data_IF_474021730757
#
_entry.id   IF_474021730757
#
_cell.length_a   1.000
_cell.length_b   1.000
_cell.length_c   1.000
_cell.angle_alpha   90.00
_cell.angle_beta   90.00
_cell.angle_gamma   90.00
#
_symmetry.space_group_name_H-M   'P 1'
#
loop_
_entity.id
_entity.type
_entity.pdbx_description
1 polymer ?
#
# COMPACT_ATOMS: atom_id res chain seq x y z
N UNK A 1 -37.28 -12.55 6.96
CA UNK A 1 -36.65 -11.83 5.28
C UNK A 1 -35.01 -10.85 5.86
N UNK A 2 -34.43 -11.13 5.81
CA UNK A 2 -33.27 -11.17 5.92
C UNK A 2 -32.48 -9.85 5.04
N UNK A 3 -33.45 -8.71 4.99
CA UNK A 3 -32.91 -7.45 4.31
C UNK A 3 -31.20 -7.21 4.07
N UNK A 4 -30.00 -7.83 3.55
CA UNK A 4 -28.83 -7.75 3.19
C UNK A 4 -28.71 -5.94 2.83
N UNK A 5 -28.35 -4.96 3.73
CA UNK A 5 -28.04 -4.20 3.55
C UNK A 5 -27.25 -4.03 2.51
N UNK A 6 -27.42 -3.29 1.09
CA UNK A 6 -26.85 -2.87 0.22
C UNK A 6 -25.76 -2.12 0.67
N UNK A 7 -24.36 -2.03 1.10
CA UNK A 7 -23.21 -1.32 1.63
C UNK A 7 -23.03 -0.21 0.38
N UNK A 8 -23.44 1.17 0.48
CA UNK A 8 -23.26 2.01 -0.26
C UNK A 8 -21.61 2.04 -0.90
N UNK A 9 -21.53 1.80 -2.52
CA UNK A 9 -20.38 1.81 -3.14
C UNK A 9 -19.68 3.16 -2.49
N UNK A 10 -18.77 2.37 -2.02
CA UNK A 10 -17.39 3.47 -1.70
C UNK A 10 -16.99 4.24 -2.67
N UNK A 11 -17.07 5.21 -2.63
CA UNK A 11 -16.18 6.56 -3.89
C UNK A 11 -14.88 5.94 -4.13
N UNK A 12 -14.80 5.10 -5.08
CA UNK A 12 -13.62 4.69 -5.97
C UNK A 12 -12.49 6.00 -6.43
N UNK A 13 -11.35 6.46 -5.76
CA UNK A 13 -9.86 6.68 -6.31
C UNK A 13 -9.54 6.57 -7.90
N UNK A 14 -9.88 7.40 -9.02
CA UNK A 14 -9.70 7.42 -9.96
C UNK A 14 -8.38 6.83 -9.96
N UNK A 15 -7.56 6.21 -11.19
CA UNK A 15 -6.40 5.64 -11.48
C UNK A 15 -5.56 6.50 -11.81
N UNK A 16 -6.19 7.94 -12.79
CA UNK A 16 -4.84 8.95 -12.93
C UNK A 16 -4.73 9.69 -11.70
N UNK A 17 -5.73 9.88 -10.76
CA UNK A 17 -5.82 10.70 -9.09
C UNK A 17 -4.88 9.78 -8.36
N UNK A 18 -5.17 8.88 -8.66
CA UNK A 18 -4.22 7.70 -7.46
C UNK A 18 -2.66 7.61 -8.41
N UNK A 19 -2.30 7.33 -9.57
CA UNK A 19 -1.17 7.83 -10.21
C UNK A 19 -0.43 8.98 -9.85
N UNK A 20 -0.87 10.28 -10.09
CA UNK A 20 -0.02 11.66 -9.54
C UNK A 20 0.00 11.20 -7.88
N UNK A 21 -0.73 10.99 -6.81
CA UNK A 21 -0.48 10.44 -5.84
C UNK A 21 0.70 9.66 -5.52
N UNK A 22 0.92 8.95 -6.12
CA UNK A 22 2.28 7.87 -5.80
C UNK A 22 3.38 8.50 -6.77
N UNK A 23 3.37 9.66 -7.62
CA UNK A 23 4.45 10.47 -8.03
C UNK A 23 4.65 11.46 -6.74
N UNK A 24 3.51 12.39 -6.46
CA UNK A 24 3.87 13.24 -5.65
C UNK A 24 4.63 12.56 -4.31
N UNK A 25 4.52 11.22 -3.55
CA UNK A 25 4.84 10.44 -3.02
C UNK A 25 6.45 10.08 -3.08
N UNK A 26 7.02 9.46 -4.14
CA UNK A 26 8.00 9.72 -5.07
C UNK A 26 9.07 10.37 -4.73
N UNK A 27 8.25 12.04 -5.51
CA UNK A 27 9.14 13.40 -4.89
C UNK A 27 9.44 13.02 -3.91
N UNK A 28 8.96 13.14 -2.60
CA UNK A 28 8.47 13.49 -1.45
C UNK A 28 9.95 12.62 -0.83
N UNK A 29 9.76 11.53 -1.01
CA UNK A 29 10.98 10.37 -0.68
C UNK A 29 12.31 10.41 -1.18
N UNK A 30 12.44 11.01 -2.20
CA UNK A 30 13.16 11.09 -3.31
C UNK A 30 13.73 10.05 -4.24
N UNK A 31 12.51 9.32 -4.36
CA UNK A 31 12.66 8.31 -5.93
C UNK A 31 12.35 8.31 -6.91
N UNK A 32 12.62 7.61 -8.06
CA UNK A 32 12.07 7.74 -9.16
C UNK A 32 11.51 5.85 -9.62
N UNK A 33 10.31 5.45 -9.09
CA UNK A 33 10.05 4.23 -10.06
C UNK A 33 10.06 4.34 -11.58
N UNK A 34 10.58 3.65 -11.98
CA UNK A 34 10.61 3.13 -13.71
C UNK A 34 9.07 3.29 -14.32
N UNK A 35 8.19 2.03 -13.69
CA UNK A 35 6.67 2.38 -13.90
C UNK A 35 6.19 2.52 -12.87
N UNK A 36 4.51 2.66 -12.70
CA UNK A 36 3.48 2.91 -12.19
C UNK A 36 2.31 2.16 -12.93
N UNK A 37 1.74 0.79 -12.14
CA UNK A 37 0.99 -0.14 -12.89
C UNK A 37 0.12 -0.68 -11.52
N UNK A 38 -1.32 0.07 -12.40
CA UNK A 38 -2.61 -0.49 -11.42
C UNK A 38 -3.63 -1.93 -12.15
N UNK A 39 -3.41 -3.03 -11.46
CA UNK A 39 -4.10 -3.68 -12.00
C UNK A 39 -4.58 -4.90 -10.82
N UNK A 40 -5.63 -5.75 -11.77
CA UNK A 40 -6.15 -6.57 -10.76
C UNK A 40 -4.98 -7.47 -10.37
N UNK A 41 -5.03 -7.51 -8.75
CA UNK A 41 -3.85 -8.72 -8.34
C UNK A 41 -5.20 -9.58 -7.16
N UNK A 42 -4.55 -10.77 -6.69
CA UNK A 42 -5.51 -12.00 -6.06
C UNK A 42 -4.79 -11.98 -4.71
N UNK A 43 -3.62 -11.79 -4.81
CA UNK A 43 -2.17 -12.15 -3.69
C UNK A 43 -2.22 -10.96 -2.92
N UNK A 44 -1.44 -9.75 -3.32
CA UNK A 44 -1.08 -9.38 -2.67
C UNK A 44 -1.49 -7.59 -2.51
N UNK A 45 -1.57 -6.52 -2.08
CA UNK A 45 -2.13 -5.17 -2.45
C UNK A 45 -1.04 -4.13 -3.36
N UNK A 46 0.23 -4.57 -3.08
CA UNK A 46 0.82 -4.02 -3.76
C UNK A 46 2.59 -5.18 -3.90
N UNK A 47 3.09 -4.35 -5.06
CA UNK A 47 4.64 -4.89 -5.07
C UNK A 47 5.65 -4.24 -5.94
N UNK A 48 7.07 -4.16 -5.55
CA UNK A 48 7.82 -3.48 -6.05
C UNK A 48 8.88 -4.36 -6.90
N UNK A 49 9.28 -4.40 -7.96
CA UNK A 49 10.38 -5.65 -8.59
C UNK A 49 11.61 -4.95 -8.18
N UNK A 50 12.71 -5.61 -8.83
CA UNK A 50 14.19 -5.04 -8.66
C UNK A 50 14.40 -4.32 -9.61
N UNK A 51 13.94 -4.35 -10.93
CA UNK A 51 14.23 -3.37 -11.78
C UNK A 51 13.00 -1.98 -11.92
N UNK A 52 12.42 -1.77 -10.79
CA UNK A 52 12.00 -0.62 -10.37
C UNK A 52 10.43 -0.22 -10.39
N UNK A 53 9.35 -1.64 -11.08
CA UNK A 53 8.10 -1.23 -11.34
C UNK A 53 7.55 -1.32 -10.11
N UNK A 54 7.19 -0.33 -9.71
CA UNK A 54 5.89 -0.89 -8.39
C UNK A 54 4.03 -0.57 -9.09
N UNK A 55 3.54 -1.84 -8.73
CA UNK A 55 2.39 -1.97 -9.05
C UNK A 55 1.45 -2.68 -7.71
N UNK A 56 0.51 -1.86 -8.11
CA UNK A 56 -0.82 -1.71 -7.07
C UNK A 56 -2.30 -2.31 -7.41
N UNK A 57 -2.39 -2.88 -6.64
CA UNK A 57 -3.65 -3.46 -6.73
C UNK A 57 -5.08 -2.51 -6.98
N UNK A 58 -5.70 -2.83 -7.93
CA UNK A 58 -7.23 -2.17 -8.25
C UNK A 58 -8.17 -2.16 -6.99
N UNK A 59 -8.08 -3.04 -5.74
CA UNK A 59 -8.55 -2.95 -5.23
C UNK A 59 -8.09 -1.94 -4.24
N UNK A 60 -7.11 -1.26 -3.76
CA UNK A 60 -6.73 -0.55 -2.95
C UNK A 60 -7.16 1.22 -3.38
N UNK A 61 -7.69 1.31 -4.64
CA UNK A 61 -8.46 2.43 -4.88
C UNK A 61 -9.57 2.70 -4.28
N UNK A 62 -10.35 1.80 -3.65
CA UNK A 62 -11.15 1.60 -2.44
C UNK A 62 -11.44 1.72 -1.20
N UNK A 63 -10.08 1.57 -1.11
CA UNK A 63 -9.60 1.99 0.35
C UNK A 63 -9.77 3.30 0.99
N UNK A 64 -9.50 2.83 2.46
CA UNK A 64 -9.51 4.55 3.08
C UNK A 64 -7.94 5.25 2.56
N UNK A 65 -8.05 6.68 2.42
CA UNK A 65 -6.76 7.45 1.81
C UNK A 65 -5.52 6.87 2.67
N UNK A 66 -5.37 7.01 4.04
CA UNK A 66 -4.43 6.55 5.01
C UNK A 66 -3.97 4.85 4.39
N UNK A 67 -5.15 4.14 4.44
CA UNK A 67 -4.11 2.73 3.37
C UNK A 67 -3.77 2.87 2.83
N UNK A 68 -4.07 3.71 1.76
CA UNK A 68 -3.59 4.04 0.59
C UNK A 68 -2.35 4.64 0.11
N UNK A 69 -2.59 5.27 1.32
CA UNK A 69 -0.78 6.12 1.54
C UNK A 69 0.48 4.98 2.10
N UNK A 70 -0.10 4.65 3.13
CA UNK A 70 0.44 3.24 3.58
C UNK A 70 1.13 2.50 2.78
N UNK A 71 0.78 1.71 1.41
CA UNK A 71 1.07 0.89 0.60
C UNK A 71 1.44 1.25 -0.28
N UNK A 72 1.09 3.10 -0.80
CA UNK A 72 2.21 3.91 -1.67
C UNK A 72 3.47 4.14 -1.11
N UNK A 73 3.59 4.62 -0.11
CA UNK A 73 4.85 4.94 1.07
C UNK A 73 5.78 3.53 1.05
N UNK A 74 5.14 2.08 1.65
CA UNK A 74 6.04 0.75 1.42
C UNK A 74 6.76 0.71 0.24
N UNK A 75 5.56 0.85 -0.84
CA UNK A 75 6.30 0.16 -1.89
C UNK A 75 7.46 0.93 -2.76
N UNK A 76 7.29 2.61 -2.29
CA UNK A 76 8.23 3.74 -2.95
C UNK A 76 9.71 2.74 -2.01
N UNK A 77 9.76 3.10 -0.94
CA UNK A 77 10.47 3.08 0.26
C UNK A 77 11.43 1.41 -0.36
N UNK A 78 10.95 0.47 -0.71
CA UNK A 78 12.10 -0.88 -1.40
C UNK A 78 12.36 -0.39 -2.76
N UNK A 79 12.09 0.73 -3.82
CA UNK A 79 13.52 1.16 -4.21
C UNK A 79 14.24 1.91 -4.23
N UNK A 80 14.80 2.16 -2.47
CA UNK A 80 15.94 2.39 -1.87
C UNK A 80 16.44 1.49 -0.88
N UNK A 81 15.73 1.45 0.32
CA UNK A 81 16.02 0.19 1.14
C UNK A 81 14.80 -1.41 0.71
N UNK A 82 15.55 -2.59 0.19
CA UNK A 82 14.90 -3.79 0.05
C UNK A 82 14.04 -4.20 0.67
N UNK A 83 15.00 -4.01 2.08
CA UNK A 83 14.53 -5.10 3.23
C UNK A 83 13.68 -4.43 4.21
N UNK A 84 13.36 -4.91 5.21
CA UNK A 84 12.40 -4.41 5.71
C UNK A 84 12.62 -4.11 7.38
N UNK A 85 14.77 -3.84 7.99
CA UNK A 85 14.90 -3.97 8.62
C UNK A 85 14.48 -2.45 9.74
N UNK A 86 15.29 -2.29 10.20
CA UNK A 86 15.28 -0.74 11.31
C UNK A 86 15.52 0.38 10.44
N UNK A 87 16.03 0.59 9.39
CA UNK A 87 16.38 1.69 8.35
C UNK A 87 14.56 2.00 7.45
N UNK A 88 14.44 1.18 7.47
CA UNK A 88 13.00 0.74 6.71
C UNK A 88 11.67 1.31 7.70
N UNK A 89 11.88 0.85 8.52
CA UNK A 89 10.98 0.53 10.00
C UNK A 89 11.27 2.32 9.83
N UNK A 90 12.03 3.15 10.08
CA UNK A 90 12.39 4.55 10.82
C UNK A 90 11.56 4.97 9.52
N UNK A 91 12.44 5.37 8.26
CA UNK A 91 11.90 5.94 6.97
C UNK A 91 9.80 5.58 7.18
N UNK A 92 9.75 4.68 6.80
CA UNK A 92 8.12 4.46 7.08
C UNK A 92 7.82 5.36 8.16
N UNK A 93 8.05 5.14 9.64
CA UNK A 93 7.38 6.28 10.40
C UNK A 93 7.82 7.31 10.18
N UNK A 94 8.96 7.87 9.74
CA UNK A 94 9.04 9.32 9.13
C UNK A 94 7.82 10.08 8.53
N UNK A 95 7.86 9.13 7.03
CA UNK A 95 6.38 9.70 6.20
C UNK A 95 5.30 9.14 6.67
N UNK A 96 4.78 8.17 7.02
CA UNK A 96 3.52 8.13 7.92
C UNK A 96 3.72 7.78 9.61
N UNK A 97 3.62 8.87 10.06
CA UNK A 97 3.85 8.56 11.67
C UNK A 97 2.88 8.07 12.36
N UNK A 98 1.78 7.40 12.05
CA UNK A 98 0.41 7.05 11.81
C UNK A 98 0.55 5.07 11.60
N UNK A 99 1.60 4.53 11.30
CA UNK A 99 1.67 3.49 10.39
C UNK A 99 1.93 2.61 10.99
N UNK A 100 1.85 2.24 12.20
CA UNK A 100 1.42 1.40 13.37
C UNK A 100 0.19 1.36 13.68
N UNK A 101 -0.74 2.27 13.83
CA UNK A 101 -2.50 2.47 13.83
C UNK A 101 -3.41 1.92 12.77
N UNK A 102 -2.67 2.24 11.00
CA UNK A 102 -2.67 2.17 9.86
C UNK A 102 -2.72 0.69 10.17
N UNK A 103 -3.43 -0.77 11.08
CA UNK A 103 -3.61 -1.68 11.12
C UNK A 103 -3.69 -2.46 9.48
N UNK A 104 -2.42 -3.46 9.27
CA UNK A 104 -2.35 -4.15 7.96
C UNK A 104 -3.68 -4.48 7.77
N UNK A 105 -4.43 -4.37 6.72
CA UNK A 105 -5.33 -4.82 6.23
C UNK A 105 -5.07 -6.23 5.39
N UNK A 106 -5.79 -7.37 5.50
CA UNK A 106 -5.50 -8.23 4.66
C UNK A 106 -6.62 -8.45 3.77
N UNK A 107 -6.81 -8.60 2.68
CA UNK A 107 -7.33 -8.54 1.28
C UNK A 107 -8.42 -8.56 1.59
N UNK A 108 -9.23 -8.54 2.60
CA UNK A 108 -10.38 -8.98 3.15
C UNK A 108 -11.18 -8.12 3.82
N UNK A 109 -10.04 -6.75 3.90
CA UNK A 109 -10.66 -5.66 4.64
C UNK A 109 -10.52 -5.94 6.32
N UNK A 110 -10.41 -7.05 6.92
CA UNK A 110 -10.04 -7.76 8.12
C UNK A 110 -8.78 -6.54 9.19
N UNK A 111 -8.87 -6.20 9.87
CA UNK A 111 -7.61 -5.91 10.45
C UNK A 111 -6.76 -7.12 10.85
N UNK A 112 -5.72 -7.28 10.41
CA UNK A 112 -4.96 -8.33 10.66
C UNK A 112 -4.61 -8.58 12.43
N UNK A 113 -5.21 -9.59 12.88
CA UNK A 113 -5.21 -10.14 14.00
C UNK A 113 -3.63 -10.67 13.97
N UNK A 114 -2.74 -9.97 14.74
CA UNK A 114 -1.24 -10.64 14.85
C UNK A 114 -0.08 -10.43 14.05
N UNK A 115 0.65 -8.81 15.26
CA UNK A 115 2.06 -9.30 14.87
C UNK A 115 2.50 -10.64 14.90
N UNK A 116 2.64 -11.71 14.56
CA UNK A 116 3.91 -12.96 14.79
C UNK A 116 4.67 -13.32 13.90
N UNK A 117 5.78 -13.14 13.84
CA UNK A 117 7.02 -14.08 13.59
C UNK A 117 6.69 -15.31 12.31
N UNK A 118 7.34 -14.32 11.06
CA UNK A 118 8.09 -14.87 10.38
C UNK A 118 8.57 -13.95 9.09
N UNK A 119 9.83 -14.14 9.04
CA UNK A 119 10.74 -13.80 7.97
C UNK A 119 10.25 -14.13 6.76
N UNK A 120 10.31 -12.59 5.65
CA UNK A 120 10.17 -13.36 4.05
C UNK A 120 8.84 -12.45 3.85
N UNK A 121 8.76 -11.41 3.31
CA UNK A 121 7.75 -10.55 2.64
C UNK A 121 6.49 -11.09 3.63
N UNK A 122 6.40 -9.67 4.19
CA UNK A 122 5.04 -8.88 4.57
C UNK A 122 4.74 -8.31 3.49
N UNK A 123 3.29 -8.98 2.46
CA UNK A 123 2.88 -8.62 1.45
C UNK A 123 2.51 -7.65 1.71
N UNK A 124 2.17 -6.44 1.69
CA UNK A 124 1.31 -5.58 1.88
C UNK A 124 0.50 -5.79 0.27
#
# INVERSE_FOLDING_TARGET
MTTTLRRRPKRRTDVYAFKQRVRAWAERIGVRPKEIHVRTMTTKWASCSSTGRVTFSADLLGELHEWQEYVIVHELLHLHVPNHGKLFKALLAAFVPNWRTVAPRNRRGEAGLGLSRAAGTAAV
#
